data_IF_304240650559
#
_entry.id   IF_304240650559
#
_cell.length_a   1.000
_cell.length_b   1.000
_cell.length_c   1.000
_cell.angle_alpha   90.00
_cell.angle_beta   90.00
_cell.angle_gamma   90.00
#
_symmetry.space_group_name_H-M   'P 1'
#
loop_
_entity.id
_entity.type
_entity.pdbx_description
1 polymer ?
#
# COMPACT_ATOMS: atom_id res chain seq x y z
N UNK A 1 -13.36 7.23 40.51
CA UNK A 1 -12.07 8.24 40.31
C UNK A 1 -12.76 8.87 38.65
N UNK A 2 -12.18 9.97 38.88
CA UNK A 2 -12.55 10.88 37.64
C UNK A 2 -12.30 10.84 36.47
N UNK A 3 -13.16 10.37 35.46
CA UNK A 3 -12.47 9.90 34.00
C UNK A 3 -12.05 11.33 33.51
N UNK A 4 -10.55 11.28 33.05
CA UNK A 4 -9.76 11.83 32.61
C UNK A 4 -10.17 12.59 31.12
N UNK A 5 -10.49 13.64 30.83
CA UNK A 5 -11.33 14.43 29.96
C UNK A 5 -10.80 15.37 29.30
N UNK A 6 -11.08 15.55 27.63
CA UNK A 6 -9.83 16.90 27.31
C UNK A 6 -11.15 17.69 26.68
N UNK A 7 -10.44 18.61 26.18
CA UNK A 7 -11.32 19.85 25.40
C UNK A 7 -10.48 19.98 23.47
N UNK A 8 -11.76 19.63 22.96
CA UNK A 8 -11.04 19.41 21.39
C UNK A 8 -11.38 21.52 21.28
N UNK A 9 -9.95 21.88 20.69
CA UNK A 9 -9.67 23.07 20.45
C UNK A 9 -10.13 23.51 19.53
N UNK A 10 -11.27 23.26 18.45
CA UNK A 10 -11.76 23.77 17.06
C UNK A 10 -13.14 23.66 17.66
N UNK A 11 -13.65 22.78 17.91
CA UNK A 11 -15.12 22.49 18.62
C UNK A 11 -15.76 22.52 19.32
N UNK A 12 -14.47 22.52 21.12
CA UNK A 12 -15.09 22.75 22.02
C UNK A 12 -16.05 21.40 22.84
N UNK A 13 -15.59 20.85 21.91
CA UNK A 13 -16.15 19.28 22.81
C UNK A 13 -15.69 18.26 23.59
N UNK A 14 -16.32 17.90 24.28
CA UNK A 14 -15.07 16.76 25.59
C UNK A 14 -15.09 15.48 24.97
N UNK A 15 -13.99 15.35 25.03
CA UNK A 15 -13.42 14.20 24.32
C UNK A 15 -12.94 13.33 25.33
N UNK A 16 -13.11 12.08 25.64
CA UNK A 16 -13.19 10.77 25.99
C UNK A 16 -11.93 9.96 25.70
N UNK A 17 -10.80 9.06 26.69
CA UNK A 17 -10.00 8.55 25.77
C UNK A 17 -10.99 7.26 25.75
N UNK A 18 -10.15 6.84 23.99
CA UNK A 18 -10.89 5.51 23.49
C UNK A 18 -10.05 5.04 22.25
N UNK A 19 -10.07 3.78 21.49
CA UNK A 19 -9.28 3.44 20.88
C UNK A 19 -10.42 3.12 19.37
N UNK A 20 -10.01 3.82 18.21
CA UNK A 20 -11.02 3.43 17.32
C UNK A 20 -10.38 3.23 16.48
N UNK A 21 -11.14 2.25 15.37
CA UNK A 21 -10.68 1.51 14.41
C UNK A 21 -10.07 3.13 13.18
N UNK A 22 -8.53 2.91 12.89
CA UNK A 22 -7.90 3.84 12.16
C UNK A 22 -7.46 3.35 10.70
N UNK A 23 -7.21 3.37 9.58
CA UNK A 23 -7.01 3.05 8.60
C UNK A 23 -5.64 4.07 8.18
N UNK A 24 -4.17 2.93 7.71
CA UNK A 24 -3.07 3.47 7.54
C UNK A 24 -3.02 3.39 6.49
N UNK A 25 -2.87 4.30 5.12
CA UNK A 25 -2.75 3.84 4.10
C UNK A 25 -1.29 4.62 3.53
N UNK A 26 -0.36 4.20 2.40
CA UNK A 26 0.60 4.40 1.88
C UNK A 26 0.89 3.25 0.65
N UNK A 27 1.36 4.52 -0.50
CA UNK A 27 1.31 3.83 -2.08
C UNK A 27 0.78 2.43 -2.28
N UNK A 28 -0.69 3.12 -1.98
CA UNK A 28 -2.11 1.74 -2.12
C UNK A 28 -2.08 0.80 -1.47
N UNK A 29 -1.54 0.58 -0.44
CA UNK A 29 -1.19 -0.66 0.20
C UNK A 29 -2.08 0.00 1.80
N UNK A 30 -3.05 -0.66 2.39
CA UNK A 30 -3.80 -0.10 3.54
C UNK A 30 -3.92 -1.28 4.86
N UNK A 31 -3.78 -0.79 5.76
CA UNK A 31 -3.45 -1.23 7.27
C UNK A 31 -4.88 -0.66 8.44
N UNK A 32 -5.58 -1.27 8.44
CA UNK A 32 -6.38 -1.39 10.18
C UNK A 32 -5.57 -1.03 10.72
N UNK A 33 -5.81 -0.45 11.84
CA UNK A 33 -5.30 -0.29 13.14
C UNK A 33 -6.49 -0.01 14.26
N UNK A 34 -6.14 -0.28 15.68
CA UNK A 34 -6.57 -0.03 16.83
C UNK A 34 -5.40 1.21 17.09
N UNK A 35 -6.50 2.44 16.62
CA UNK A 35 -6.18 4.19 16.63
C UNK A 35 -6.52 4.59 18.28
N UNK A 36 -5.38 4.68 19.44
CA UNK A 36 -5.87 5.58 20.93
C UNK A 36 -5.67 6.71 20.39
N UNK A 37 -6.79 7.72 21.20
CA UNK A 37 -7.12 8.70 20.89
C UNK A 37 -8.02 9.74 21.89
N UNK A 38 -8.26 10.55 22.10
CA UNK A 38 -9.21 11.29 22.72
C UNK A 38 -10.10 11.40 21.69
N UNK A 39 -11.44 11.20 22.00
CA UNK A 39 -12.47 10.93 20.80
C UNK A 39 -13.96 11.69 21.84
N UNK A 40 -15.18 12.62 20.88
CA UNK A 40 -15.78 12.93 21.14
C UNK A 40 -16.88 11.58 21.47
N UNK A 41 -18.18 11.74 21.58
CA UNK A 41 -19.01 10.57 21.77
C UNK A 41 -19.60 10.17 20.36
N UNK A 42 -19.58 11.12 19.28
CA UNK A 42 -19.86 11.47 18.13
C UNK A 42 -18.89 10.82 17.10
N UNK A 43 -18.65 11.29 15.59
CA UNK A 43 -18.08 10.36 14.64
C UNK A 43 -16.91 11.64 14.16
N UNK A 44 -17.03 13.11 15.33
CA UNK A 44 -16.07 13.78 15.25
C UNK A 44 -14.92 13.36 15.28
N UNK A 45 -13.95 14.24 14.56
CA UNK A 45 -12.36 13.85 14.84
C UNK A 45 -11.79 14.69 16.57
N UNK A 46 -11.06 13.38 16.73
CA UNK A 46 -10.16 13.35 17.74
C UNK A 46 -9.01 13.67 18.00
N UNK A 47 -8.23 14.08 18.93
CA UNK A 47 -7.07 14.44 19.21
C UNK A 47 -5.93 13.11 19.93
N UNK A 48 -5.00 12.90 19.07
CA UNK A 48 -4.08 11.98 19.06
C UNK A 48 -2.90 13.08 19.84
N UNK A 49 -2.42 12.64 20.30
CA UNK A 49 -1.39 12.79 21.31
C UNK A 49 0.11 11.68 21.73
N UNK A 50 1.32 12.20 21.68
CA UNK A 50 2.33 10.89 22.41
C UNK A 50 2.59 9.98 21.98
N UNK A 51 2.31 8.99 22.75
CA UNK A 51 1.91 7.35 22.16
C UNK A 51 1.16 6.48 21.33
N UNK A 52 0.17 8.29 21.00
CA UNK A 52 -1.01 7.75 20.14
C UNK A 52 -0.73 7.66 19.03
N UNK A 53 0.65 8.15 18.63
CA UNK A 53 1.18 7.90 17.23
C UNK A 53 1.90 6.61 17.07
N UNK A 54 2.12 5.72 17.83
CA UNK A 54 2.66 4.57 18.08
C UNK A 54 2.57 3.54 17.39
N UNK A 55 0.51 3.23 17.01
CA UNK A 55 0.35 2.16 16.60
C UNK A 55 0.27 2.92 14.70
N UNK A 56 0.02 3.87 14.81
CA UNK A 56 0.37 4.31 13.44
C UNK A 56 1.52 4.10 12.68
N UNK A 57 2.65 5.01 13.62
CA UNK A 57 3.65 4.83 12.98
C UNK A 57 4.35 3.50 12.75
N UNK A 58 3.96 2.22 13.39
CA UNK A 58 4.40 1.23 13.28
C UNK A 58 3.38 0.53 12.56
N UNK A 59 2.30 0.52 12.07
CA UNK A 59 1.72 0.29 10.76
C UNK A 59 2.60 0.73 9.23
N UNK A 60 2.89 2.08 9.78
CA UNK A 60 3.43 2.50 8.81
C UNK A 60 4.62 1.81 8.17
N UNK A 61 5.85 1.76 9.53
CA UNK A 61 7.14 0.74 9.27
C UNK A 61 6.70 -0.48 9.10
N UNK A 62 5.50 -1.01 9.18
CA UNK A 62 5.57 -2.51 8.63
C UNK A 62 5.18 -2.41 7.12
N UNK A 63 4.56 -1.68 6.36
CA UNK A 63 4.14 -1.34 5.11
C UNK A 63 5.56 -0.67 4.49
N UNK A 64 6.11 0.03 4.58
CA UNK A 64 7.63 0.10 4.29
C UNK A 64 8.26 -0.94 4.61
N UNK A 65 8.44 -1.90 5.23
CA UNK A 65 9.47 -2.77 5.06
C UNK A 65 9.25 -3.86 4.06
N UNK A 66 7.56 -4.22 4.05
CA UNK A 66 6.87 -5.04 3.05
C UNK A 66 7.15 -4.30 1.62
N UNK A 67 7.17 -3.19 1.27
CA UNK A 67 7.42 -2.63 0.26
C UNK A 67 8.69 -2.73 -0.46
N UNK A 68 9.88 -2.54 0.50
CA UNK A 68 11.08 -2.37 0.41
C UNK A 68 11.76 -4.12 -0.30
N UNK A 69 10.63 -5.13 0.32
CA UNK A 69 11.10 -6.41 -0.53
C UNK A 69 10.27 -6.99 -1.31
N UNK A 70 9.80 -5.73 -2.33
CA UNK A 70 9.02 -5.77 -3.81
C UNK A 70 10.27 -5.26 -4.87
N UNK A 71 10.17 -5.68 -5.80
CA UNK A 71 11.02 -5.17 -6.75
C UNK A 71 10.46 -3.75 -7.06
N UNK A 72 11.73 -2.85 -7.37
CA UNK A 72 11.81 -0.98 -7.49
C UNK A 72 10.80 -1.05 -8.98
N UNK A 73 10.44 0.54 -8.93
CA UNK A 73 9.98 0.71 -10.79
C UNK A 73 11.42 0.39 -11.74
N UNK A 74 12.42 0.61 -10.72
CA UNK A 74 13.59 0.40 -11.65
C UNK A 74 13.90 -1.17 -11.97
N UNK A 75 13.55 -2.68 -11.27
CA UNK A 75 13.93 -3.06 -11.40
C UNK A 75 12.69 -3.77 -12.72
N UNK A 76 11.66 -3.55 -12.25
CA UNK A 76 10.32 -3.32 -12.89
C UNK A 76 10.31 -3.37 -14.88
N UNK A 77 11.43 -1.81 -14.65
CA UNK A 77 11.44 -1.22 -16.09
C UNK A 77 12.65 -2.59 -16.60
N UNK A 78 13.41 -3.27 -16.05
CA UNK A 78 14.40 -3.93 -16.36
C UNK A 78 14.06 -5.09 -16.73
N UNK A 79 13.16 -5.39 -15.97
CA UNK A 79 12.64 -6.57 -15.99
C UNK A 79 11.46 -6.68 -17.52
N UNK A 80 11.26 -5.90 -17.46
CA UNK A 80 9.97 -5.85 -18.77
C UNK A 80 11.20 -5.85 -19.91
N UNK A 81 11.85 -4.17 -20.67
CA UNK A 81 12.75 -4.50 -21.57
C UNK A 81 13.52 -5.77 -21.55
N UNK A 82 13.88 -6.71 -20.43
CA UNK A 82 14.45 -7.88 -20.75
C UNK A 82 13.69 -8.91 -21.35
N UNK A 83 12.00 -8.49 -20.77
CA UNK A 83 11.20 -9.58 -21.92
C UNK A 83 11.11 -8.72 -22.90
N UNK A 84 11.34 -8.19 -23.38
CA UNK A 84 10.96 -7.01 -24.87
C UNK A 84 9.70 -6.79 -25.12
N UNK A 85 8.98 -6.51 -23.71
CA UNK A 85 7.97 -5.83 -23.87
C UNK A 85 7.45 -4.36 -23.82
N UNK A 86 6.78 -3.85 -24.66
CA UNK A 86 6.59 -2.48 -24.24
C UNK A 86 5.46 -1.99 -22.81
N UNK A 87 5.23 -1.53 -22.26
CA UNK A 87 4.68 -0.85 -21.01
C UNK A 87 2.76 -1.55 -21.10
N UNK A 88 2.70 -1.67 -22.77
CA UNK A 88 1.11 -1.98 -22.70
C UNK A 88 1.43 -2.88 -22.96
N UNK A 89 1.97 -3.66 -23.66
CA UNK A 89 2.00 -4.98 -23.86
C UNK A 89 2.39 -5.83 -22.77
N UNK A 90 3.03 -5.66 -21.75
CA UNK A 90 3.13 -5.97 -20.16
C UNK A 90 2.07 -6.09 -19.17
N UNK A 91 0.99 -5.04 -19.27
CA UNK A 91 -0.06 -4.65 -19.21
C UNK A 91 -0.87 -5.56 -19.92
N UNK A 92 -1.26 -5.86 -20.89
CA UNK A 92 -1.91 -6.35 -21.55
C UNK A 92 -1.80 -7.91 -20.93
N UNK A 93 -0.38 -8.27 -21.25
CA UNK A 93 -0.23 -10.25 -20.95
C UNK A 93 0.42 -10.31 -19.35
N UNK A 94 0.43 -9.49 -18.68
CA UNK A 94 0.53 -9.72 -17.08
C UNK A 94 -0.68 -9.38 -16.19
N UNK A 95 -1.19 -8.41 -16.92
CA UNK A 95 -2.41 -7.78 -16.12
C UNK A 95 -1.79 -6.12 -15.63
N UNK A 96 -2.69 -6.00 -14.64
CA UNK A 96 -2.95 -4.58 -13.87
C UNK A 96 -3.41 -3.42 -14.29
N UNK A 97 -3.86 -3.93 -16.05
CA UNK A 97 -4.81 -2.56 -16.85
C UNK A 97 -4.04 -1.83 -17.18
N UNK A 98 -4.67 -0.80 -18.28
CA UNK A 98 -3.42 -0.10 -19.73
C UNK A 98 -2.57 0.29 -18.98
N UNK A 99 -3.10 1.09 -17.66
CA UNK A 99 -1.62 1.90 -17.07
C UNK A 99 -0.38 1.52 -16.20
N UNK A 100 -0.94 0.10 -15.84
CA UNK A 100 0.16 -0.68 -14.68
C UNK A 100 1.38 -0.17 -14.76
N UNK A 101 1.94 -0.70 -15.60
CA UNK A 101 3.57 -0.66 -15.68
C UNK A 101 4.03 0.71 -15.63
N UNK A 102 3.26 2.00 -16.65
CA UNK A 102 3.68 3.20 -16.04
C UNK A 102 3.99 3.47 -14.83
N UNK A 103 2.15 3.37 -13.74
CA UNK A 103 2.51 3.67 -12.62
C UNK A 103 3.30 2.72 -11.32
N UNK A 104 4.01 1.97 -12.16
CA UNK A 104 4.95 0.46 -11.37
C UNK A 104 6.16 1.03 -11.68
N UNK A 105 6.34 1.65 -12.75
CA UNK A 105 7.68 2.11 -13.12
C UNK A 105 8.10 3.55 -12.65
N UNK A 106 6.96 4.36 -12.47
CA UNK A 106 7.18 5.39 -11.53
C UNK A 106 7.09 5.26 -10.21
N UNK A 107 6.59 4.43 -9.58
CA UNK A 107 6.44 4.10 -8.28
C UNK A 107 5.31 4.84 -7.69
N UNK A 108 4.45 5.11 -8.34
CA UNK A 108 3.34 5.59 -7.73
C UNK A 108 2.57 4.55 -7.32
N UNK A 109 2.82 3.27 -8.01
CA UNK A 109 1.56 2.51 -7.00
C UNK A 109 2.78 1.29 -7.02
N UNK A 110 2.77 0.72 -5.87
CA UNK A 110 3.41 -0.59 -5.96
C UNK A 110 2.81 -1.82 -6.47
N UNK A 111 3.53 -2.96 -6.74
CA UNK A 111 3.01 -3.74 -7.43
C UNK A 111 2.72 -4.74 -6.24
N UNK A 112 0.96 -5.81 -6.32
CA UNK A 112 0.76 -6.78 -5.77
C UNK A 112 2.12 -7.85 -5.27
N UNK A 113 1.82 -8.58 -4.28
CA UNK A 113 2.71 -9.79 -4.14
C UNK A 113 2.50 -10.61 -5.16
N UNK A 114 1.29 -11.37 -5.95
CA UNK A 114 1.18 -11.67 -7.00
C UNK A 114 2.44 -11.48 -8.15
N UNK A 115 2.18 -10.07 -8.68
CA UNK A 115 2.23 -9.76 -9.56
C UNK A 115 4.19 -9.70 -9.39
N UNK A 116 4.39 -9.38 -8.17
CA UNK A 116 6.36 -9.31 -8.12
C UNK A 116 6.90 -10.33 -7.72
N UNK A 117 6.71 -11.43 -7.77
CA UNK A 117 6.29 -13.03 -7.84
C UNK A 117 6.84 -13.36 -9.46
N UNK A 118 5.59 -12.94 -10.15
CA UNK A 118 5.11 -13.57 -11.27
C UNK A 118 6.82 -12.39 -12.50
N UNK A 119 6.92 -11.30 -11.84
CA UNK A 119 8.00 -10.67 -12.72
C UNK A 119 9.20 -11.11 -11.93
N UNK A 120 9.60 -11.35 -10.87
CA UNK A 120 10.82 -12.27 -10.47
C UNK A 120 10.98 -13.53 -10.95
N UNK A 121 9.73 -13.69 -11.34
CA UNK A 121 10.21 -15.94 -11.78
C UNK A 121 10.63 -15.43 -13.35
N UNK A 122 9.93 -14.61 -14.22
CA UNK A 122 10.01 -14.18 -15.52
C UNK A 122 11.34 -13.90 -15.68
N UNK A 123 11.96 -13.13 -14.45
CA UNK A 123 13.40 -12.18 -14.59
C UNK A 123 14.30 -13.38 -14.47
N UNK A 124 13.96 -14.52 -14.22
CA UNK A 124 14.88 -15.49 -13.47
C UNK A 124 15.03 -16.37 -14.82
N UNK A 125 13.60 -16.57 -14.98
CA UNK A 125 13.97 -17.49 -16.62
C UNK A 125 12.85 -16.43 -17.53
N UNK A 126 13.28 -15.89 -18.43
CA UNK A 126 12.54 -15.15 -19.29
C UNK A 126 11.98 -15.85 -20.94
N UNK A 127 12.11 -17.10 -20.56
CA UNK A 127 11.70 -18.26 -21.37
C UNK A 127 10.13 -18.23 -20.88
N UNK A 128 9.71 -18.49 -19.90
CA UNK A 128 8.32 -18.82 -19.10
C UNK A 128 7.37 -17.81 -19.77
N UNK A 129 7.83 -16.30 -20.56
CA UNK A 129 6.84 -15.79 -20.85
C UNK A 129 6.00 -16.22 -22.15
N UNK A 130 6.25 -17.34 -22.82
CA UNK A 130 6.14 -18.16 -24.11
C UNK A 130 5.02 -18.72 -23.95
N UNK A 131 4.35 -19.38 -22.35
CA UNK A 131 3.22 -19.60 -21.99
C UNK A 131 2.33 -18.63 -21.90
N UNK A 132 2.56 -17.33 -21.30
CA UNK A 132 1.53 -16.28 -21.43
C UNK A 132 0.86 -15.68 -22.52
N UNK A 133 1.75 -16.07 -23.57
CA UNK A 133 1.30 -15.55 -24.88
C UNK A 133 0.95 -16.52 -25.96
N UNK A 134 0.58 -17.90 -25.18
CA UNK A 134 0.09 -19.24 -25.63
C UNK A 134 -1.36 -19.17 -25.09
N UNK A 135 -1.68 -18.95 -24.15
CA UNK A 135 -2.61 -19.18 -23.47
C UNK A 135 -4.03 -17.89 -23.73
N UNK A 136 -3.68 -16.69 -24.47
CA UNK A 136 -4.63 -16.08 -24.68
C UNK A 136 -4.59 -15.87 -26.36
N UNK A 137 -4.29 -16.28 -27.39
CA UNK A 137 -4.36 -16.66 -28.62
C UNK A 137 -5.58 -17.95 -28.82
N UNK A 138 -5.95 -18.61 -27.67
CA UNK A 138 -6.84 -19.50 -27.83
C UNK A 138 -8.00 -18.19 -27.65
#
# INVERSE_FOLDING_TARGET
MPVETRIHPESAKVLKRDVRKGIVRYKGIERVIDQPGWYPEDDDFGILSGSDFDAGDRALQEIKAEIASLPSGADIRRIRTKLRLSQRRASELLGGGPRAFQKYESGEVVVSRPMANLLLLLDRDPSLIKHLMRDRAA
#
